data_IF_412367806736
#
_entry.id   IF_412367806736
#
_cell.length_a   1.000
_cell.length_b   1.000
_cell.length_c   1.000
_cell.angle_alpha   90.00
_cell.angle_beta   90.00
_cell.angle_gamma   90.00
#
_symmetry.space_group_name_H-M   'P 1'
#
loop_
_entity.id
_entity.type
_entity.pdbx_description
1 polymer ?
#
# COMPACT_ATOMS: atom_id res chain seq x y z
N UNK A 1 24.61 9.17 29.31
CA UNK A 1 24.72 7.98 28.19
C UNK A 1 23.03 7.58 27.74
N UNK A 2 23.21 8.73 26.82
CA UNK A 2 22.07 8.95 26.31
C UNK A 2 21.99 8.70 24.73
N UNK A 3 21.56 7.99 24.15
CA UNK A 3 21.03 7.98 22.41
C UNK A 3 22.04 7.78 21.40
N UNK A 4 22.55 6.53 21.39
CA UNK A 4 22.71 6.08 20.50
C UNK A 4 22.16 5.76 19.12
N UNK A 5 21.33 6.05 19.16
CA UNK A 5 20.13 5.72 18.34
C UNK A 5 21.18 4.49 17.04
N UNK A 6 20.34 3.66 17.01
CA UNK A 6 20.93 2.64 16.14
C UNK A 6 20.91 3.29 14.63
N UNK A 7 22.07 3.66 14.25
CA UNK A 7 21.94 4.36 12.80
C UNK A 7 21.30 3.53 11.18
N UNK A 8 20.75 2.51 11.52
CA UNK A 8 20.03 1.97 10.82
C UNK A 8 18.64 2.56 11.16
N UNK A 9 17.96 2.68 12.07
CA UNK A 9 16.90 2.81 12.45
C UNK A 9 16.44 4.62 12.11
N UNK A 10 17.15 5.71 12.17
CA UNK A 10 17.68 6.68 11.62
C UNK A 10 17.49 6.69 9.84
N UNK A 11 17.95 5.66 9.33
CA UNK A 11 18.56 5.97 7.88
C UNK A 11 16.49 5.28 7.80
N UNK A 12 16.05 3.88 8.19
CA UNK A 12 14.64 3.78 7.96
C UNK A 12 13.67 4.39 8.33
N UNK A 13 13.74 5.38 9.08
CA UNK A 13 13.06 6.98 9.59
C UNK A 13 12.79 7.44 8.47
N UNK A 14 13.94 7.87 8.10
CA UNK A 14 14.54 9.18 6.87
C UNK A 14 13.50 8.49 5.53
N UNK A 15 13.53 7.07 5.19
CA UNK A 15 13.08 6.58 3.91
C UNK A 15 11.68 6.54 3.71
N UNK A 16 11.04 6.28 4.98
CA UNK A 16 10.27 6.23 5.59
C UNK A 16 9.06 7.39 6.06
N UNK A 17 9.82 8.58 6.06
CA UNK A 17 9.37 10.41 5.98
C UNK A 17 9.57 10.38 4.69
N UNK A 18 10.19 10.47 3.83
CA UNK A 18 10.62 10.53 2.64
C UNK A 18 9.35 9.85 1.47
N UNK A 19 9.41 8.98 2.24
CA UNK A 19 8.40 8.17 1.15
C UNK A 19 6.36 8.56 1.34
N UNK A 20 6.77 8.76 2.86
CA UNK A 20 5.15 9.31 3.11
C UNK A 20 4.90 10.96 2.60
N UNK A 21 5.98 11.93 2.32
CA UNK A 21 6.05 13.41 2.11
C UNK A 21 5.61 13.05 0.50
N UNK A 22 6.75 11.57 -0.32
CA UNK A 22 6.03 11.66 -1.78
C UNK A 22 4.81 11.38 -1.96
N UNK A 23 3.83 10.91 -0.85
CA UNK A 23 2.37 10.57 -1.62
C UNK A 23 1.50 10.92 -0.29
N UNK A 24 1.96 11.99 0.13
CA UNK A 24 0.54 12.57 1.11
C UNK A 24 -0.04 13.37 0.43
N UNK A 25 0.02 13.94 -1.00
CA UNK A 25 -0.55 14.55 -1.90
C UNK A 25 -1.83 13.73 -2.30
N UNK A 26 -1.22 12.32 -2.27
CA UNK A 26 -2.28 11.39 -3.12
C UNK A 26 -3.82 10.98 -2.23
N UNK A 27 -3.36 10.99 -0.82
CA UNK A 27 -4.67 10.99 0.02
C UNK A 27 -5.65 12.15 -0.51
N UNK A 28 -5.78 12.95 -0.90
CA UNK A 28 -6.79 13.81 -1.70
C UNK A 28 -7.15 13.34 -3.07
N UNK A 29 -6.91 12.55 -3.65
CA UNK A 29 -7.30 12.06 -4.89
C UNK A 29 -9.20 11.59 -4.51
N UNK A 30 -9.89 11.99 -5.18
CA UNK A 30 -11.14 11.60 -5.42
C UNK A 30 -10.62 9.88 -6.01
N UNK A 31 -12.43 9.10 -6.22
CA UNK A 31 -12.19 7.93 -6.86
C UNK A 31 -12.52 8.27 -8.40
N UNK A 32 -12.00 7.45 -9.03
CA UNK A 32 -12.20 7.92 -10.49
C UNK A 32 -12.96 6.93 -11.72
N UNK A 33 -13.83 7.69 -12.33
CA UNK A 33 -14.74 6.84 -12.89
C UNK A 33 -14.69 5.78 -13.98
N UNK A 34 -13.21 4.71 -13.33
CA UNK A 34 -12.75 4.10 -14.35
C UNK A 34 -13.21 2.44 -13.57
N UNK A 35 -11.95 2.06 -13.58
CA UNK A 35 -11.18 1.05 -12.36
C UNK A 35 -11.95 0.93 -10.58
N UNK A 36 -12.14 1.87 -10.34
CA UNK A 36 -12.91 2.31 -9.29
C UNK A 36 -14.27 1.74 -8.67
N UNK A 37 -14.77 2.04 -10.18
CA UNK A 37 -16.79 1.72 -9.80
C UNK A 37 -16.58 0.15 -9.98
N UNK A 38 -15.96 -0.48 -10.70
CA UNK A 38 -16.01 -1.97 -11.09
C UNK A 38 -15.46 -2.62 -10.07
N UNK A 39 -14.41 -2.20 -9.42
CA UNK A 39 -13.42 -3.12 -8.38
C UNK A 39 -13.97 -2.46 -6.95
N UNK A 40 -14.55 -1.55 -6.49
CA UNK A 40 -14.43 -1.06 -4.96
C UNK A 40 -16.29 -0.26 -5.32
N UNK A 41 -16.50 0.57 -5.98
CA UNK A 41 -18.15 1.36 -5.44
C UNK A 41 -19.20 0.61 -5.88
N UNK A 42 -19.52 -0.06 -7.18
CA UNK A 42 -20.23 -1.30 -7.49
C UNK A 42 -20.49 -2.55 -7.29
N UNK A 43 -19.23 -2.82 -5.90
CA UNK A 43 -18.49 -4.15 -6.03
C UNK A 43 -19.77 -5.01 -5.38
N UNK A 44 -20.37 -5.74 -4.79
CA UNK A 44 -21.34 -6.84 -4.20
C UNK A 44 -20.44 -7.22 -3.13
N UNK A 45 -19.25 -7.63 -3.71
CA UNK A 45 -18.18 -8.14 -2.59
C UNK A 45 -17.56 -7.65 -2.07
N UNK A 46 -17.75 -6.22 -2.04
CA UNK A 46 -16.61 -5.58 -1.15
C UNK A 46 -18.15 -4.75 -0.42
N UNK A 47 -19.23 -4.63 -0.78
CA UNK A 47 -20.41 -4.05 0.16
C UNK A 47 -21.20 -5.05 1.11
N UNK A 48 -20.77 -6.52 0.71
CA UNK A 48 -21.47 -7.40 1.57
C UNK A 48 -20.75 -7.94 2.93
N UNK A 49 -19.23 -7.93 2.15
CA UNK A 49 -18.20 -8.69 3.30
C UNK A 49 -18.50 -10.12 3.51
N UNK A 50 -18.97 -10.98 2.65
CA UNK A 50 -19.23 -12.30 2.93
C UNK A 50 -18.08 -12.77 2.60
N UNK A 51 -17.52 -13.30 3.87
CA UNK A 51 -15.54 -14.45 3.76
C UNK A 51 -15.73 -15.29 2.85
N UNK A 52 -17.08 -15.91 2.89
CA UNK A 52 -17.01 -17.26 1.93
C UNK A 52 -16.81 -17.01 0.55
N UNK A 53 -17.68 -15.95 -0.33
CA UNK A 53 -17.40 -15.00 -1.72
C UNK A 53 -16.14 -14.22 -1.39
N UNK A 54 -15.47 -13.91 -0.67
CA UNK A 54 -14.23 -13.02 -0.99
C UNK A 54 -13.20 -14.03 -1.45
N UNK A 55 -13.32 -15.40 -1.03
CA UNK A 55 -11.89 -16.34 -1.37
C UNK A 55 -12.92 -17.48 -1.89
N UNK A 56 -14.08 -17.35 -3.21
CA UNK A 56 -14.58 -18.08 -3.76
C UNK A 56 -14.64 -17.45 -5.20
N UNK A 57 -15.12 -16.19 -5.20
CA UNK A 57 -15.50 -15.33 -6.07
C UNK A 57 -14.52 -14.99 -7.02
N UNK A 58 -14.77 -14.50 -8.50
CA UNK A 58 -14.28 -13.84 -9.38
C UNK A 58 -14.40 -12.12 -9.40
N UNK A 59 -13.78 -11.10 -9.42
CA UNK A 59 -14.37 -10.00 -9.22
C UNK A 59 -13.95 -9.06 -11.17
N UNK A 60 -15.01 -8.50 -11.57
CA UNK A 60 -14.07 -7.94 -12.69
C UNK A 60 -13.39 -8.76 -13.10
N UNK A 61 -12.96 -10.37 -13.41
CA UNK A 61 -12.69 -11.11 -13.98
C UNK A 61 -11.29 -11.50 -13.76
N UNK A 62 -10.82 -11.21 -12.16
CA UNK A 62 -9.95 -11.41 -11.61
C UNK A 62 -9.96 -12.17 -10.15
N UNK A 63 -9.25 -13.22 -10.14
CA UNK A 63 -9.13 -13.48 -8.42
C UNK A 63 -8.50 -12.90 -7.71
N UNK A 64 -9.08 -12.36 -7.15
CA UNK A 64 -7.96 -11.23 -5.67
C UNK A 64 -8.37 -11.32 -4.29
N UNK A 65 -8.55 -12.34 -3.62
CA UNK A 65 -9.15 -12.66 -2.94
C UNK A 65 -8.25 -11.79 -1.65
N UNK A 66 -7.21 -11.44 -1.57
CA UNK A 66 -6.54 -10.73 -0.44
C UNK A 66 -6.98 -9.17 -0.58
N UNK A 67 -6.98 -8.53 -1.90
CA UNK A 67 -7.30 -7.50 -2.07
C UNK A 67 -9.12 -7.24 -2.13
N UNK A 68 -9.74 -8.02 -2.53
CA UNK A 68 -11.03 -8.21 -2.29
C UNK A 68 -11.49 -7.88 -0.91
N UNK A 69 -10.54 -8.61 0.28
CA UNK A 69 -10.89 -8.52 2.16
C UNK A 69 -10.35 -7.17 2.56
N UNK A 70 -9.24 -6.61 1.67
CA UNK A 70 -8.77 -5.39 2.26
C UNK A 70 -9.75 -4.62 1.89
N UNK A 71 -10.35 -3.88 0.51
CA UNK A 71 -11.33 -3.54 0.08
C UNK A 71 -12.94 -3.59 1.30
N UNK A 72 -13.00 -4.71 1.11
CA UNK A 72 -14.64 -5.23 1.88
C UNK A 72 -14.20 -4.67 3.47
N UNK A 73 -13.39 -4.61 4.27
CA UNK A 73 -12.68 -4.33 5.45
C UNK A 73 -12.51 -3.10 5.36
N UNK A 74 -11.76 -2.19 4.57
CA UNK A 74 -11.95 -0.37 4.49
C UNK A 74 -13.16 -0.13 4.35
N UNK A 75 -14.34 -1.04 3.47
CA UNK A 75 -15.66 -0.23 3.09
C UNK A 75 -16.22 -0.43 4.83
N UNK A 76 -16.20 -1.42 5.38
CA UNK A 76 -16.80 -1.86 6.67
C UNK A 76 -16.74 -0.73 7.60
N UNK A 77 -15.24 -0.72 7.81
CA UNK A 77 -14.84 0.69 8.88
C UNK A 77 -15.02 2.08 8.50
N UNK A 78 -15.36 2.29 6.82
CA UNK A 78 -14.85 3.52 6.23
C UNK A 78 -15.95 4.25 5.65
N UNK A 79 -16.67 3.03 5.36
CA UNK A 79 -17.55 3.58 3.58
C UNK A 79 -16.77 3.75 2.95
N UNK A 80 -17.75 4.27 1.57
CA UNK A 80 -16.93 4.99 0.54
C UNK A 80 -15.97 6.46 0.87
N UNK A 81 -15.01 5.89 1.55
CA UNK A 81 -14.44 7.36 1.51
C UNK A 81 -13.00 7.32 1.02
N UNK A 82 -12.65 7.85 -0.05
CA UNK A 82 -12.04 7.83 -1.10
C UNK A 82 -10.51 8.42 -0.34
N UNK A 83 -9.98 8.82 0.73
CA UNK A 83 -9.25 9.09 1.49
C UNK A 83 -8.87 8.02 2.39
N UNK A 84 -9.70 7.29 2.54
CA UNK A 84 -9.23 5.65 3.58
C UNK A 84 -9.33 5.23 2.78
N UNK A 85 -9.11 4.64 1.50
CA UNK A 85 -8.27 3.79 0.62
C UNK A 85 -7.53 4.20 0.34
N UNK A 86 -7.00 5.33 -0.24
CA UNK A 86 -5.79 6.02 -0.51
C UNK A 86 -4.38 5.56 0.76
N UNK A 87 -4.94 6.40 1.86
CA UNK A 87 -4.40 5.75 3.23
C UNK A 87 -4.25 4.44 3.22
N UNK A 88 -4.79 3.16 3.09
CA UNK A 88 -4.27 1.81 3.21
C UNK A 88 -3.60 1.81 2.35
N UNK A 89 -3.40 2.24 1.38
CA UNK A 89 -2.47 1.64 -0.25
C UNK A 89 -1.14 2.47 0.12
N UNK A 90 -1.41 3.55 0.87
CA UNK A 90 -0.06 4.07 1.45
C UNK A 90 0.75 3.42 2.28
N UNK A 91 -0.10 3.16 3.45
CA UNK A 91 0.48 2.40 4.65
C UNK A 91 1.12 0.52 4.63
N UNK A 92 0.57 0.19 3.32
CA UNK A 92 1.01 -0.69 2.32
C UNK A 92 2.16 -0.76 1.99
N UNK A 93 2.26 0.49 1.31
CA UNK A 93 3.41 0.66 0.37
C UNK A 93 4.84 0.99 1.51
N UNK A 94 4.56 2.00 2.51
CA UNK A 94 5.34 2.46 3.93
C UNK A 94 5.95 0.76 4.23
N UNK A 95 4.88 0.02 4.60
CA UNK A 95 5.56 -1.65 4.81
C UNK A 95 6.17 -2.30 4.34
N UNK A 96 5.44 -2.01 2.88
CA UNK A 96 6.87 -2.97 1.94
C UNK A 96 8.23 -2.25 1.95
N UNK A 97 8.17 -0.93 1.69
CA UNK A 97 9.45 0.09 1.66
C UNK A 97 9.95 -0.09 3.47
N UNK A 98 10.14 -0.91 4.21
CA UNK A 98 10.23 -0.70 5.36
C UNK A 98 11.30 -2.20 5.31
N UNK A 99 10.09 -2.92 5.13
CA UNK A 99 10.32 -4.71 4.52
C UNK A 99 11.62 -5.06 3.29
N UNK A 100 11.57 -4.19 2.88
CA UNK A 100 12.53 -4.06 1.49
C UNK A 100 13.94 -3.52 1.96
N UNK A 101 14.07 -2.67 3.03
CA UNK A 101 14.90 -1.92 3.95
C UNK A 101 15.86 -3.12 4.74
N UNK A 102 14.68 -3.55 5.43
CA UNK A 102 14.96 -4.64 6.52
C UNK A 102 15.82 -5.99 5.96
N UNK A 103 15.01 -6.70 4.98
CA UNK A 103 15.42 -7.95 4.07
C UNK A 103 16.65 -7.01 3.37
N UNK A 104 17.35 -6.03 2.59
CA UNK A 104 18.30 -5.90 2.14
C UNK A 104 19.31 -6.02 2.98
N UNK A 105 19.03 -5.05 4.33
CA UNK A 105 20.25 -5.25 5.22
C UNK A 105 20.42 -6.29 6.02
N UNK A 106 19.49 -7.30 6.16
CA UNK A 106 19.74 -8.69 6.32
C UNK A 106 20.70 -9.27 5.28
N UNK A 107 20.38 -9.08 4.06
CA UNK A 107 21.54 -10.42 3.40
C UNK A 107 22.55 -9.15 2.96
N UNK A 108 22.67 -8.42 2.73
CA UNK A 108 24.20 -7.26 2.65
C UNK A 108 24.81 -6.88 3.50
N UNK A 109 24.70 -6.90 5.04
CA UNK A 109 24.92 -6.36 6.33
C UNK A 109 25.46 -5.02 6.09
N UNK A 110 24.78 -4.02 4.57
CA UNK A 110 24.75 -2.53 4.38
C UNK A 110 24.19 -1.89 4.42
N UNK A 111 24.27 -0.94 5.70
CA UNK A 111 23.03 -0.23 5.56
C UNK A 111 22.71 0.85 4.34
N UNK A 112 23.60 1.37 3.39
CA UNK A 112 23.77 2.37 2.78
C UNK A 112 23.15 1.40 1.37
N UNK A 113 23.59 -0.24 1.38
CA UNK A 113 22.71 -0.85 -0.11
C UNK A 113 21.36 -0.20 0.32
N UNK A 114 21.28 -1.04 1.55
CA UNK A 114 19.49 -1.04 2.03
C UNK A 114 18.89 0.10 1.88
N UNK A 115 19.66 1.04 2.24
CA UNK A 115 18.99 2.46 2.36
C UNK A 115 18.79 2.98 0.34
N UNK A 116 19.25 2.57 -0.36
CA UNK A 116 19.64 2.64 -1.99
C UNK A 116 18.57 1.90 -2.17
N UNK A 117 18.57 0.67 -2.24
CA UNK A 117 17.20 -0.13 -2.63
C UNK A 117 16.05 0.39 -1.70
N UNK A 118 15.87 0.40 -1.18
CA UNK A 118 14.82 1.23 -0.16
C UNK A 118 13.88 2.53 -1.03
N UNK A 119 14.76 3.48 -1.22
CA UNK A 119 14.98 4.58 -1.86
C UNK A 119 14.16 4.78 -3.38
N UNK A 120 14.75 3.55 -3.99
CA UNK A 120 14.46 3.34 -5.10
C UNK A 120 13.49 2.31 -5.13
N UNK A 121 12.86 1.62 -4.00
CA UNK A 121 11.14 1.18 -4.28
C UNK A 121 10.34 2.20 -3.59
N UNK A 122 10.85 3.25 -2.64
CA UNK A 122 10.26 4.08 -1.53
C UNK A 122 9.70 5.04 -3.33
N UNK A 123 10.24 6.00 -4.54
CA UNK A 123 10.34 6.62 -4.89
C UNK A 123 10.35 6.99 -6.44
N UNK A 124 10.27 5.32 -6.55
CA UNK A 124 10.29 5.24 -8.46
C UNK A 124 9.35 5.84 -8.84
N UNK A 125 8.92 6.04 -10.15
CA UNK A 125 7.90 6.36 -10.88
C UNK A 125 6.62 5.16 -11.08
N UNK A 126 7.49 4.24 -11.40
CA UNK A 126 6.24 2.79 -11.54
C UNK A 126 5.61 2.58 -10.16
N UNK A 127 5.98 3.02 -9.51
CA UNK A 127 5.14 2.60 -7.71
C UNK A 127 3.49 4.35 -7.81
N UNK A 128 3.76 4.74 -8.41
CA UNK A 128 3.09 6.14 -8.58
C UNK A 128 1.75 5.69 -8.94
N UNK A 129 0.89 4.80 -9.78
CA UNK A 129 -0.07 4.30 -10.28
C UNK A 129 -0.46 3.24 -8.29
N UNK A 130 0.01 2.03 -8.27
CA UNK A 130 0.01 1.32 -7.20
C UNK A 130 -0.55 2.40 -6.11
N UNK A 131 0.35 3.34 -6.02
CA UNK A 131 -0.10 3.84 -4.39
C UNK A 131 -1.00 5.22 -4.39
N UNK A 132 -1.35 5.76 -5.62
CA UNK A 132 -2.16 6.64 -5.70
C UNK A 132 -3.29 6.65 -6.42
N UNK A 133 -3.87 5.78 -7.14
CA UNK A 133 -5.02 4.86 -7.73
C UNK A 133 -5.70 3.61 -6.69
N UNK A 134 -7.25 4.28 -6.07
CA UNK A 134 -7.59 3.28 -5.22
C UNK A 134 -7.55 1.63 -5.46
N UNK A 135 -8.08 1.71 -6.74
CA UNK A 135 -8.37 0.20 -7.21
C UNK A 135 -7.03 -0.60 -7.61
N UNK A 136 -5.82 0.05 -7.55
CA UNK A 136 -4.48 -0.63 -8.21
C UNK A 136 -3.88 -1.16 -6.56
N UNK A 137 -4.89 -1.09 -5.57
CA UNK A 137 -3.76 -1.74 -4.43
C UNK A 137 -3.76 -3.18 -4.41
N UNK A 138 -4.32 -4.06 -5.47
CA UNK A 138 -3.50 -5.40 -5.81
C UNK A 138 -1.75 -4.67 -5.77
N UNK A 139 -1.52 -4.17 -6.60
CA UNK A 139 0.08 -3.82 -6.67
C UNK A 139 0.66 -4.04 -5.96
N UNK A 140 0.18 -3.13 -4.65
CA UNK A 140 1.14 -2.90 -3.05
C UNK A 140 0.33 -4.08 -1.67
N UNK A 141 -0.16 -5.41 -2.12
CA UNK A 141 -0.55 -6.46 -1.82
C UNK A 141 -0.17 -7.33 -2.29
N UNK A 142 0.12 -8.09 -3.40
CA UNK A 142 0.79 -8.89 -4.24
C UNK A 142 1.26 -8.29 -5.17
N UNK A 143 2.65 -8.85 -5.68
CA UNK A 143 2.72 -8.53 -7.15
C UNK A 143 2.37 -9.34 -8.44
#
# INVERSE_FOLDING_TARGET
>A
MIFKKDKRIILAGGVFLLTLLTYLSSLNNPFICYDDYSFIIDNQLVNEFNLKELFTSFSSGHYHPVTLLSYAMNHAFFGLNPVSFHTTSLLLHLLNVLLVFWLVFKISGKPSIATITALLVAVHPMNVESVSWAAARSSVLYP
#
